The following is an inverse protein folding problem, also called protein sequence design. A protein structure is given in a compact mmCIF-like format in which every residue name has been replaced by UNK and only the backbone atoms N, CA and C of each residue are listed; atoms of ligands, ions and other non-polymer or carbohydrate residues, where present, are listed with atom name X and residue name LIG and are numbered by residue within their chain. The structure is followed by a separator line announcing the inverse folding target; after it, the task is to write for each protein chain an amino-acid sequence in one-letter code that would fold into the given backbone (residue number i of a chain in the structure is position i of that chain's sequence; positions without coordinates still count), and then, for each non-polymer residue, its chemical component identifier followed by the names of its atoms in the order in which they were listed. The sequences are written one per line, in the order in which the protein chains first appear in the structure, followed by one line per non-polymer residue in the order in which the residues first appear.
data_IF_059000137479
#
_entry.id   IF_059000137479
#
_cell.length_a   1.000
_cell.length_b   1.000
_cell.length_c   1.000
_cell.angle_alpha   90.00
_cell.angle_beta   90.00
_cell.angle_gamma   90.00
#
_symmetry.space_group_name_H-M   'P 1'
#
loop_
_entity.id
_entity.type
_entity.pdbx_description
1 polymer ?
#
# COMPACT_ATOMS: atom_id res chain seq x y z
N UNK A 1 54.94 28.83 23.77
CA UNK A 1 54.96 28.04 22.66
C UNK A 1 54.19 26.94 22.67
N UNK A 2 53.30 27.18 21.61
CA UNK A 2 52.43 25.78 21.55
C UNK A 2 52.98 24.58 21.46
N UNK A 3 51.89 23.64 22.16
CA UNK A 3 51.17 22.87 21.45
C UNK A 3 50.26 21.80 22.44
N UNK A 4 49.33 21.15 21.72
CA UNK A 4 48.72 19.81 21.50
C UNK A 4 48.07 19.12 22.92
N UNK A 5 46.52 19.50 23.36
CA UNK A 5 46.05 18.30 24.00
C UNK A 5 45.12 17.71 22.82
N UNK A 6 45.17 16.44 22.65
CA UNK A 6 44.78 15.58 21.97
C UNK A 6 43.61 14.70 23.22
N UNK A 7 41.80 15.09 22.93
CA UNK A 7 41.27 13.91 24.06
C UNK A 7 41.20 12.63 22.77
N UNK A 8 41.58 11.86 23.01
CA UNK A 8 41.22 10.59 22.84
C UNK A 8 39.60 11.11 23.53
N UNK A 9 38.48 10.17 22.50
CA UNK A 9 37.49 9.44 23.10
C UNK A 9 37.61 8.04 22.05
N UNK A 10 37.82 7.38 23.35
CA UNK A 10 37.53 5.83 22.42
C UNK A 10 35.87 5.67 23.26
N UNK A 11 35.72 4.25 22.24
CA UNK A 11 34.68 3.67 22.75
C UNK A 11 33.59 3.78 23.66
N UNK A 12 32.38 3.86 23.26
CA UNK A 12 31.17 3.30 23.48
C UNK A 12 29.59 3.54 22.64
N UNK A 13 29.28 2.60 22.28
CA UNK A 13 27.76 2.22 22.33
C UNK A 13 27.29 1.67 21.22
N UNK A 14 27.89 -0.21 21.57
CA UNK A 14 27.11 -1.31 21.14
C UNK A 14 26.51 -1.26 19.54
N UNK A 15 26.95 -2.49 19.23
CA UNK A 15 26.55 -2.71 17.68
C UNK A 15 25.78 -3.82 18.84
N UNK A 16 24.24 -3.39 18.84
CA UNK A 16 22.65 -4.52 19.03
C UNK A 16 22.57 -4.93 17.36
N UNK A 17 23.47 -6.33 17.27
CA UNK A 17 22.55 -7.16 16.77
C UNK A 17 21.81 -7.60 16.39
N UNK A 18 21.64 -7.31 14.93
CA UNK A 18 20.08 -7.23 14.01
C UNK A 18 19.53 -8.55 14.63
N UNK A 19 18.50 -8.37 15.10
CA UNK A 19 17.39 -9.63 15.56
C UNK A 19 17.12 -10.32 13.72
N UNK A 20 17.85 -11.13 13.47
CA UNK A 20 17.49 -12.07 12.13
C UNK A 20 16.73 -13.16 12.94
N UNK A 21 15.58 -13.58 13.36
CA UNK A 21 14.81 -14.51 13.71
C UNK A 21 13.04 -14.10 13.17
N UNK A 22 12.13 -15.35 12.87
CA UNK A 22 11.91 -17.01 12.82
C UNK A 22 10.74 -17.05 12.13
N UNK A 23 10.57 -18.34 11.51
CA UNK A 23 9.03 -18.41 10.64
C UNK A 23 7.78 -18.00 12.00
N UNK A 24 6.91 -17.65 11.31
CA UNK A 24 5.10 -17.32 11.49
C UNK A 24 5.29 -17.85 13.36
N UNK A 25 5.18 -16.30 13.81
CA UNK A 25 4.39 -16.73 15.21
C UNK A 25 4.05 -15.27 15.38
N UNK A 26 2.44 -15.12 15.42
CA UNK A 26 1.39 -14.60 15.89
C UNK A 26 1.86 -13.40 16.70
N UNK A 27 2.44 -12.37 16.68
CA UNK A 27 2.55 -11.03 17.40
C UNK A 27 1.93 -9.80 16.61
N UNK A 28 1.16 -8.92 16.17
CA UNK A 28 0.56 -7.47 16.10
C UNK A 28 1.75 -6.79 16.42
N UNK A 29 2.66 -6.68 15.22
CA UNK A 29 2.94 -5.35 15.36
C UNK A 29 2.73 -4.81 14.09
N UNK A 30 1.47 -3.47 14.53
CA UNK A 30 0.52 -2.96 13.67
C UNK A 30 0.61 -1.51 13.01
N UNK A 31 2.16 -1.82 12.58
CA UNK A 31 2.91 -0.50 11.37
C UNK A 31 3.32 -1.26 10.07
N UNK A 32 2.71 -0.83 9.03
CA UNK A 32 2.61 -1.89 7.91
C UNK A 32 3.65 -1.14 7.19
N UNK A 33 3.64 0.41 7.30
CA UNK A 33 4.89 1.82 6.86
C UNK A 33 4.81 2.69 7.85
N UNK A 34 5.90 3.33 8.45
CA UNK A 34 6.04 4.38 8.97
C UNK A 34 5.71 5.43 8.93
N UNK A 35 4.82 6.63 9.18
CA UNK A 35 4.66 8.50 8.95
C UNK A 35 5.44 8.92 8.29
N UNK A 36 5.66 9.38 7.19
CA UNK A 36 6.17 10.46 6.73
C UNK A 36 6.51 11.84 7.10
N UNK A 37 7.98 12.04 7.62
CA UNK A 37 8.01 13.30 7.60
C UNK A 37 8.41 14.73 6.62
N UNK A 38 7.66 15.50 6.81
CA UNK A 38 7.78 16.34 5.17
C UNK A 38 9.12 17.50 5.45
N UNK A 39 9.77 17.09 4.49
CA UNK A 39 11.39 17.40 4.22
C UNK A 39 11.42 18.73 4.22
N UNK A 40 11.90 19.39 5.37
CA UNK A 40 11.86 21.39 5.13
C UNK A 40 12.75 21.55 4.18
N UNK A 41 12.46 22.47 2.97
CA UNK A 41 13.58 23.05 2.35
C UNK A 41 14.35 23.80 3.04
N UNK A 42 15.95 23.43 2.97
CA UNK A 42 16.92 24.16 3.11
C UNK A 42 17.24 25.42 1.59
N UNK A 43 16.89 26.49 2.37
CA UNK A 43 17.19 27.81 1.09
C UNK A 43 19.06 27.69 1.70
N UNK A 44 19.76 27.59 0.43
CA UNK A 44 20.75 27.90 0.17
C UNK A 44 21.02 28.74 -1.21
N UNK A 45 21.25 30.12 -1.02
CA UNK A 45 21.14 30.46 -1.93
C UNK A 45 22.88 30.66 -2.96
N UNK A 46 23.00 30.86 -4.09
CA UNK A 46 24.46 31.28 -4.83
C UNK A 46 23.99 31.45 -5.83
N UNK A 47 23.79 33.13 -6.56
CA UNK A 47 24.31 33.87 -7.59
C UNK A 47 24.54 33.09 -8.48
N UNK A 48 24.37 33.94 -9.85
CA UNK A 48 24.64 34.01 -11.26
C UNK A 48 25.85 34.06 -11.72
N UNK A 49 26.73 33.92 -12.65
CA UNK A 49 27.35 34.62 -13.91
C UNK A 49 27.79 33.43 -14.85
N UNK A 50 27.61 34.21 -15.43
CA UNK A 50 27.73 33.57 -17.37
C UNK A 50 29.27 34.32 -18.11
N UNK A 51 30.22 33.30 -18.96
CA UNK A 51 30.58 33.96 -19.75
C UNK A 51 31.39 32.65 -20.70
N UNK A 52 31.50 33.19 -21.51
CA UNK A 52 32.17 32.23 -23.52
C UNK A 52 32.81 31.62 -23.76
N UNK A 53 32.98 30.45 -24.35
CA UNK A 53 33.76 30.12 -25.75
C UNK A 53 35.10 29.68 -25.62
N UNK A 54 35.78 28.71 -25.70
CA UNK A 54 36.87 28.57 -27.03
C UNK A 54 36.90 27.56 -27.74
N UNK A 55 37.39 26.91 -29.16
CA UNK A 55 37.51 25.84 -29.50
C UNK A 55 38.62 24.98 -29.67
N UNK A 56 38.12 23.47 -30.33
CA UNK A 56 39.80 22.59 -30.85
C UNK A 56 40.46 21.70 -29.92
N UNK A 57 40.56 20.50 -30.23
CA UNK A 57 39.91 19.44 -30.61
C UNK A 57 40.20 18.13 -30.04
N UNK A 58 39.37 17.07 -30.58
CA UNK A 58 39.32 15.59 -30.09
C UNK A 58 40.69 14.90 -30.32
N UNK A 59 40.55 14.01 -28.57
CA UNK A 59 41.33 12.89 -29.14
C UNK A 59 40.63 12.07 -28.50
N UNK A 60 40.06 10.68 -29.43
CA UNK A 60 39.83 9.63 -29.27
C UNK A 60 39.46 8.81 -27.28
N UNK A 61 38.21 8.53 -26.73
CA UNK A 61 38.19 8.50 -25.91
C UNK A 61 37.64 7.47 -26.09
N UNK A 62 38.05 5.87 -25.72
CA UNK A 62 37.27 4.51 -25.01
C UNK A 62 35.86 4.83 -24.67
N UNK A 63 35.16 3.85 -25.08
CA UNK A 63 33.58 4.16 -24.07
C UNK A 63 33.83 3.88 -22.50
N UNK A 64 33.04 4.77 -21.91
CA UNK A 64 33.42 4.93 -20.27
C UNK A 64 32.02 3.90 -19.88
N UNK A 65 32.80 2.73 -18.81
CA UNK A 65 32.23 2.02 -18.13
C UNK A 65 30.57 2.74 -17.54
N UNK A 66 29.54 1.47 -17.20
CA UNK A 66 28.42 2.09 -17.07
C UNK A 66 28.51 3.28 -15.85
N UNK A 67 27.71 3.98 -15.93
CA UNK A 67 27.98 4.94 -14.30
C UNK A 67 27.17 4.09 -13.32
N UNK A 68 27.94 4.01 -12.10
CA UNK A 68 27.89 3.22 -10.93
C UNK A 68 26.79 3.97 -10.37
N UNK A 69 25.82 3.40 -9.64
CA UNK A 69 24.73 4.95 -9.12
C UNK A 69 25.43 5.09 -7.60
N UNK A 70 25.18 6.63 -7.54
CA UNK A 70 26.03 7.19 -7.02
C UNK A 70 25.97 6.98 -5.59
N UNK A 71 26.91 6.97 -4.65
CA UNK A 71 26.75 6.08 -3.25
C UNK A 71 26.11 6.92 -1.97
N UNK A 72 25.33 7.87 -2.76
CA UNK A 72 23.97 8.56 -1.84
C UNK A 72 22.85 7.81 -2.21
N UNK A 73 22.65 7.25 -3.47
CA UNK A 73 21.34 6.40 -3.79
C UNK A 73 21.30 5.13 -3.30
N UNK A 74 22.30 4.55 -2.87
CA UNK A 74 22.70 3.16 -2.27
C UNK A 74 22.27 3.45 -1.13
N UNK A 75 22.28 4.61 0.11
CA UNK A 75 21.94 5.01 1.24
C UNK A 75 20.53 4.88 1.43
N UNK A 76 19.53 5.22 0.43
CA UNK A 76 18.01 5.42 0.07
C UNK A 76 17.81 3.59 -0.12
N UNK A 77 18.13 2.92 -0.32
CA UNK A 77 18.00 1.51 -0.89
C UNK A 77 18.08 0.12 0.75
N UNK A 78 16.76 -0.53 1.03
CA UNK A 78 17.58 -1.93 1.88
C UNK A 78 18.61 -2.63 1.43
N UNK A 79 19.17 -3.48 2.18
CA UNK A 79 19.84 -4.31 2.07
C UNK A 79 19.62 -5.47 0.69
N UNK A 80 18.53 -5.80 0.44
CA UNK A 80 18.19 -6.83 -1.04
C UNK A 80 18.19 -5.63 -2.02
N UNK A 81 17.42 -4.39 -2.04
CA UNK A 81 17.27 -3.10 -2.84
C UNK A 81 18.28 -3.22 -3.49
N UNK A 82 19.35 -3.21 -2.93
CA UNK A 82 21.06 -2.89 -3.59
C UNK A 82 21.24 -3.66 -4.71
N UNK A 83 20.49 -4.94 -4.66
CA UNK A 83 20.89 -6.22 -5.27
C UNK A 83 20.59 -6.03 -6.35
N UNK A 84 20.92 -6.52 -7.74
CA UNK A 84 20.37 -6.87 -8.93
C UNK A 84 19.54 -8.32 -8.99
N UNK A 85 18.53 -8.35 -9.51
CA UNK A 85 17.41 -9.35 -9.27
C UNK A 85 17.48 -11.12 -9.53
N UNK A 86 18.56 -10.99 -10.74
CA UNK A 86 19.24 -12.18 -11.13
C UNK A 86 20.35 -12.54 -9.78
N UNK A 87 20.71 -11.43 -8.94
CA UNK A 87 21.50 -12.02 -7.85
C UNK A 87 20.94 -12.37 -6.44
N UNK A 88 19.51 -12.02 -6.41
CA UNK A 88 18.78 -12.64 -5.65
C UNK A 88 18.52 -14.53 -5.32
N UNK A 89 18.81 -14.97 -4.37
CA UNK A 89 18.61 -16.25 -3.94
C UNK A 89 17.12 -16.47 -3.56
N UNK A 90 17.15 -17.68 -3.98
CA UNK A 90 15.81 -18.43 -3.75
C UNK A 90 14.66 -18.09 -2.30
N UNK A 91 15.80 -18.39 -1.10
CA UNK A 91 15.57 -17.72 -0.18
C UNK A 91 15.28 -16.10 0.18
N UNK A 92 15.88 -15.10 -0.40
CA UNK A 92 15.42 -13.60 -0.55
C UNK A 92 14.50 -13.44 -1.39
N UNK A 93 14.16 -14.47 -2.79
CA UNK A 93 12.80 -14.27 -3.53
C UNK A 93 11.70 -13.99 -2.43
N UNK A 94 11.44 -14.68 -1.48
CA UNK A 94 9.99 -15.21 -0.73
C UNK A 94 10.26 -13.89 0.95
N UNK A 95 10.88 -13.15 0.75
CA UNK A 95 11.06 -12.17 1.88
C UNK A 95 10.37 -10.81 1.21
N UNK A 96 9.74 -10.44 2.25
CA UNK A 96 9.14 -9.25 2.13
C UNK A 96 10.28 -8.12 3.70
N UNK A 97 10.48 -7.38 2.61
CA UNK A 97 11.43 -6.42 3.48
C UNK A 97 10.11 -5.03 4.35
N UNK A 98 10.59 -4.74 5.50
CA UNK A 98 9.85 -3.79 6.06
C UNK A 98 10.96 -2.45 5.91
N UNK A 99 10.81 -1.62 5.28
CA UNK A 99 11.31 -0.33 5.28
C UNK A 99 11.50 0.27 6.25
N UNK A 100 12.80 0.65 7.06
CA UNK A 100 12.98 1.66 7.91
C UNK A 100 13.36 3.03 7.75
N UNK A 101 13.43 3.85 8.61
CA UNK A 101 14.06 5.46 8.36
C UNK A 101 14.94 5.50 7.17
N UNK A 102 14.44 6.22 6.27
CA UNK A 102 15.14 6.85 5.30
C UNK A 102 15.14 5.57 4.07
N UNK A 103 14.80 4.53 4.14
CA UNK A 103 14.79 3.65 3.21
C UNK A 103 13.52 4.70 1.97
N UNK A 104 13.79 4.73 0.63
CA UNK A 104 12.69 5.42 -0.30
C UNK A 104 12.49 3.22 -0.98
N UNK A 105 13.03 2.72 -1.26
CA UNK A 105 12.87 1.32 -2.15
C UNK A 105 13.71 0.16 -1.30
N UNK A 106 12.93 -0.57 -1.74
CA UNK A 106 12.71 -2.26 -0.82
C UNK A 106 12.53 -3.29 -1.56
N UNK A 107 12.92 -4.44 -1.15
CA UNK A 107 12.22 -5.93 -1.76
C UNK A 107 10.63 -6.19 -1.06
N UNK A 108 10.00 -6.68 -1.98
CA UNK A 108 8.53 -7.07 -1.38
C UNK A 108 8.47 -8.86 -2.65
N UNK A 109 9.06 -9.78 -2.33
CA UNK A 109 9.09 -11.39 -2.96
C UNK A 109 10.08 -10.92 -4.10
N UNK A 110 11.08 -9.96 -3.75
CA UNK A 110 12.06 -10.02 -4.89
C UNK A 110 11.97 -9.01 -5.87
N UNK A 111 10.79 -8.41 -6.12
CA UNK A 111 10.09 -7.27 -6.78
C UNK A 111 10.84 -6.17 -6.21
N UNK A 112 11.38 -5.18 -6.88
CA UNK A 112 11.96 -4.05 -6.36
C UNK A 112 10.89 -2.89 -6.55
N UNK A 113 10.36 -2.49 -5.17
CA UNK A 113 8.93 -1.43 -4.92
C UNK A 113 9.54 -0.26 -4.24
N UNK A 114 8.86 0.58 -4.34
CA UNK A 114 9.08 1.85 -4.07
C UNK A 114 8.08 2.62 -3.15
N UNK A 115 8.25 3.57 -2.58
CA UNK A 115 6.56 4.51 -2.11
C UNK A 115 6.41 5.07 -3.52
N UNK A 116 4.94 5.01 -3.30
CA UNK A 116 4.10 5.81 -4.32
C UNK A 116 4.41 7.28 -4.54
N UNK A 117 4.96 7.80 -6.15
CA UNK A 117 5.40 9.21 -6.46
C UNK A 117 4.79 10.09 -5.59
N UNK A 118 5.33 10.69 -4.51
CA UNK A 118 5.44 11.68 -3.94
C UNK A 118 5.25 12.66 -4.74
N UNK A 119 4.50 13.59 -6.00
CA UNK A 119 4.55 14.80 -6.86
C UNK A 119 4.31 15.36 -5.58
N UNK A 120 4.92 17.07 -5.49
CA UNK A 120 4.90 18.45 -5.00
C UNK A 120 3.16 18.72 -4.42
N UNK A 121 2.50 17.83 -4.89
CA UNK A 121 0.87 18.15 -4.50
C UNK A 121 0.51 16.85 -4.28
N UNK A 122 1.21 16.11 -3.82
CA UNK A 122 0.86 14.19 -3.64
C UNK A 122 -0.13 14.43 -2.33
N UNK A 123 -1.08 13.46 -2.86
CA UNK A 123 -2.10 12.77 -1.59
C UNK A 123 -1.10 11.41 -0.80
N UNK A 124 -0.85 12.38 0.62
CA UNK A 124 -0.39 11.00 0.84
C UNK A 124 -1.39 9.83 1.37
N UNK A 125 -1.06 8.87 1.22
CA UNK A 125 -2.14 7.52 1.42
C UNK A 125 -2.92 7.74 2.75
N UNK A 126 -3.60 6.65 2.24
CA UNK A 126 -4.87 6.55 3.57
C UNK A 126 -4.20 5.99 4.62
N UNK A 127 -4.67 6.28 5.91
CA UNK A 127 -3.87 5.49 6.82
C UNK A 127 -4.14 3.90 6.82
N UNK A 128 -3.50 3.02 7.44
CA UNK A 128 -3.42 1.54 7.31
C UNK A 128 -3.13 1.14 6.25
N UNK A 129 -3.72 1.70 5.26
CA UNK A 129 -3.37 1.51 3.18
C UNK A 129 -2.20 1.23 3.06
N UNK A 130 -1.41 -0.01 2.12
CA UNK A 130 0.14 0.33 2.24
C UNK A 130 0.51 1.17 0.83
N UNK A 131 1.15 1.99 0.82
CA UNK A 131 2.21 3.02 -0.03
C UNK A 131 3.34 2.69 -0.34
N UNK A 132 3.18 1.48 -1.35
CA UNK A 132 3.97 1.36 -2.22
C UNK A 132 3.80 0.92 -3.75
N UNK A 133 4.28 0.65 -4.40
CA UNK A 133 4.42 0.30 -5.91
C UNK A 133 5.63 -0.41 -6.72
N UNK A 134 5.88 -1.47 -7.58
CA UNK A 134 6.52 -1.90 -7.97
C UNK A 134 7.78 -0.73 -9.00
N UNK A 135 8.81 -0.99 -8.68
CA UNK A 135 9.55 -0.10 -9.54
C UNK A 135 9.66 -0.20 -10.99
N UNK A 136 8.89 -0.25 -12.00
CA UNK A 136 8.76 -0.61 -13.40
C UNK A 136 9.94 -0.14 -14.40
N UNK A 137 10.71 1.15 -12.99
CA UNK A 137 11.88 1.92 -14.21
C UNK A 137 12.50 0.88 -14.87
N UNK A 138 13.32 -0.09 -14.59
CA UNK A 138 14.36 -1.28 -15.04
C UNK A 138 13.74 -2.50 -15.67
N UNK A 139 14.07 -2.30 -16.97
CA UNK A 139 13.97 -3.74 -17.59
C UNK A 139 13.45 -5.02 -16.67
N UNK A 140 14.70 -5.53 -15.63
CA UNK A 140 14.36 -6.82 -15.56
C UNK A 140 13.29 -6.79 -14.19
N UNK A 141 13.09 -5.65 -13.90
CA UNK A 141 11.87 -5.59 -12.54
C UNK A 141 10.60 -6.11 -13.22
N UNK A 142 10.75 -5.04 -14.77
CA UNK A 142 9.50 -4.71 -15.28
C UNK A 142 9.07 -6.38 -15.88
N UNK A 143 10.19 -7.06 -16.02
CA UNK A 143 9.70 -8.31 -16.98
C UNK A 143 9.55 -9.41 -15.51
N UNK A 144 10.14 -8.92 -14.63
CA UNK A 144 9.96 -9.95 -13.56
C UNK A 144 8.41 -10.53 -13.04
N UNK A 145 7.79 -9.02 -12.85
CA UNK A 145 6.75 -8.45 -12.79
C UNK A 145 5.22 -9.01 -13.61
N UNK A 146 5.76 -8.53 -15.04
CA UNK A 146 5.06 -9.23 -16.13
C UNK A 146 5.10 -11.04 -16.08
N UNK A 147 6.10 -11.68 -15.79
CA UNK A 147 5.83 -13.14 -15.71
C UNK A 147 5.18 -13.61 -14.81
N UNK A 148 5.06 -12.75 -13.25
CA UNK A 148 3.60 -13.62 -12.38
C UNK A 148 2.63 -12.86 -13.25
N UNK A 149 2.54 -12.15 -13.99
CA UNK A 149 1.11 -12.44 -14.57
C UNK A 149 0.02 -13.55 -15.03
N UNK A 150 -0.85 -13.92 -14.71
CA UNK A 150 -1.18 -15.40 -14.95
C UNK A 150 -2.44 -15.28 -15.56
N UNK A 151 -3.28 -15.26 -16.43
CA UNK A 151 -4.70 -15.26 -17.04
C UNK A 151 -5.65 -16.14 -16.43
N UNK A 152 -4.56 -17.50 -16.57
CA UNK A 152 -5.72 -18.61 -15.85
C UNK A 152 -5.86 -18.66 -14.59
N UNK A 153 -4.76 -18.69 -13.93
CA UNK A 153 -4.62 -18.52 -12.01
C UNK A 153 -6.09 -17.54 -11.80
N UNK A 154 -5.51 -16.60 -12.75
CA UNK A 154 -6.25 -15.26 -12.44
C UNK A 154 -8.03 -15.31 -12.54
N UNK A 155 -8.05 -15.81 -13.44
CA UNK A 155 -9.67 -16.21 -14.01
C UNK A 155 -10.53 -17.68 -12.72
N UNK A 156 -9.28 -17.79 -12.30
CA UNK A 156 -10.03 -18.76 -11.44
C UNK A 156 -10.20 -18.16 -10.24
N UNK A 157 -9.24 -17.41 -9.61
CA UNK A 157 -9.52 -16.40 -8.94
C UNK A 157 -11.01 -15.13 -8.68
N UNK A 158 -10.79 -14.99 -9.98
CA UNK A 158 -11.47 -13.66 -10.24
C UNK A 158 -13.29 -14.69 -10.19
N UNK A 159 -13.45 -15.78 -10.54
CA UNK A 159 -14.54 -16.57 -10.42
C UNK A 159 -15.24 -16.43 -9.30
N UNK A 160 -14.23 -16.82 -8.50
CA UNK A 160 -14.92 -17.40 -6.81
C UNK A 160 -14.82 -15.68 -6.08
N UNK A 161 -14.84 -14.59 -6.79
CA UNK A 161 -15.75 -13.50 -6.55
C UNK A 161 -15.25 -13.14 -4.80
N UNK A 162 -13.73 -12.64 -4.76
CA UNK A 162 -13.08 -12.13 -3.10
C UNK A 162 -14.27 -10.65 -2.83
N UNK A 163 -14.37 -10.24 -3.70
CA UNK A 163 -15.18 -9.11 -3.33
C UNK A 163 -16.85 -9.49 -2.54
N UNK A 164 -17.05 -10.25 -2.47
CA UNK A 164 -18.37 -11.20 -2.21
C UNK A 164 -18.43 -11.22 -0.68
N UNK A 165 -17.46 -12.03 -0.32
CA UNK A 165 -16.61 -12.45 0.82
C UNK A 165 -16.48 -11.02 1.54
N UNK A 166 -15.59 -10.37 0.81
CA UNK A 166 -15.11 -8.99 1.37
C UNK A 166 -16.49 -8.26 1.96
N UNK A 167 -17.28 -8.21 1.08
CA UNK A 167 -18.91 -7.75 1.31
C UNK A 167 -19.36 -7.94 2.39
N UNK A 168 -19.69 -9.63 2.74
CA UNK A 168 -20.49 -10.27 3.43
C UNK A 168 -19.79 -10.41 4.93
N UNK A 169 -18.15 -10.31 4.99
CA UNK A 169 -17.41 -10.28 6.46
C UNK A 169 -17.50 -8.56 6.91
N UNK A 170 -17.64 -7.60 6.43
CA UNK A 170 -17.81 -5.91 6.52
C UNK A 170 -18.50 -6.02 7.80
N UNK A 171 -17.88 -4.79 8.46
CA UNK A 171 -19.10 -4.44 9.74
C UNK A 171 -19.93 -4.19 9.55
N UNK A 172 -20.92 -4.92 10.05
CA UNK A 172 -22.17 -4.51 9.69
C UNK A 172 -22.99 -3.51 10.81
N UNK A 173 -22.43 -3.25 11.80
CA UNK A 173 -22.73 -2.25 12.85
C UNK A 173 -22.19 -0.94 13.36
N UNK A 174 -22.83 -0.07 13.21
CA UNK A 174 -22.43 1.16 13.90
C UNK A 174 -21.35 0.89 15.58
N UNK A 175 -20.45 1.66 15.71
CA UNK A 175 -19.24 0.89 16.99
C UNK A 175 -18.82 2.56 17.44
N UNK A 176 -18.87 3.34 16.42
CA UNK A 176 -18.83 5.07 16.98
C UNK A 176 -19.89 5.64 17.35
N UNK A 177 -21.24 5.39 16.61
CA UNK A 177 -22.30 6.33 16.37
C UNK A 177 -23.91 5.44 17.13
N UNK A 178 -24.16 6.02 17.20
CA UNK A 178 -25.87 6.02 17.65
C UNK A 178 -25.82 6.09 15.61
N UNK A 179 -27.26 5.17 15.54
CA UNK A 179 -28.14 5.47 14.27
C UNK A 179 -28.44 7.12 14.21
N UNK A 180 -28.82 7.36 12.89
CA UNK A 180 -28.76 8.71 12.61
C UNK A 180 -30.95 8.57 12.86
N UNK A 181 -31.46 9.79 13.37
CA UNK A 181 -32.62 9.53 13.66
C UNK A 181 -33.53 8.88 12.35
N UNK A 182 -34.66 8.40 12.76
CA UNK A 182 -35.14 7.92 11.87
C UNK A 182 -36.22 8.66 11.01
N UNK A 183 -36.29 9.24 9.63
CA UNK A 183 -36.83 9.42 8.75
C UNK A 183 -36.45 10.89 8.49
N UNK A 184 -34.84 11.09 9.03
CA UNK A 184 -34.08 11.96 8.24
C UNK A 184 -33.45 11.64 7.42
N UNK A 185 -32.60 12.77 6.65
CA UNK A 185 -32.30 12.32 5.10
C UNK A 185 -30.58 11.28 5.49
N UNK A 186 -30.22 11.91 6.62
CA UNK A 186 -28.73 11.62 7.02
C UNK A 186 -28.74 9.54 7.44
N UNK A 187 -30.09 9.05 7.62
CA UNK A 187 -30.14 7.74 7.85
C UNK A 187 -30.36 6.97 5.92
N UNK A 188 -31.00 8.17 5.30
CA UNK A 188 -31.49 7.20 4.15
C UNK A 188 -30.19 7.46 3.28
N UNK A 189 -28.92 8.48 3.06
CA UNK A 189 -28.00 8.61 3.10
C UNK A 189 -27.08 7.54 3.15
N UNK A 190 -27.36 7.32 4.32
CA UNK A 190 -26.10 5.80 4.97
C UNK A 190 -26.37 4.39 4.30
N UNK A 191 -27.09 4.49 3.93
CA UNK A 191 -28.28 3.03 3.17
C UNK A 191 -27.87 3.42 2.31
N UNK A 192 -27.88 4.44 1.22
CA UNK A 192 -27.34 4.56 0.04
C UNK A 192 -26.02 4.56 -0.47
N UNK A 193 -25.29 4.92 0.87
CA UNK A 193 -23.87 4.57 0.78
C UNK A 193 -23.58 2.80 0.36
N UNK A 194 -24.02 2.56 1.78
CA UNK A 194 -23.63 1.02 1.53
C UNK A 194 -24.21 0.27 1.01
N UNK A 195 -25.68 0.03 0.14
CA UNK A 195 -26.16 0.04 -1.18
C UNK A 195 -25.42 0.26 -2.33
N UNK A 196 -24.65 1.17 -2.36
CA UNK A 196 -22.99 2.10 -3.38
C UNK A 196 -22.14 0.86 -3.32
N UNK A 197 -21.53 0.48 -1.63
CA UNK A 197 -20.39 -0.65 -1.61
C UNK A 197 -21.34 -2.31 -2.25
N UNK A 198 -22.08 -2.31 -1.93
CA UNK A 198 -22.28 -3.68 -2.48
C UNK A 198 -22.31 -3.40 -3.69
N UNK A 199 -23.31 -2.46 -4.52
CA UNK A 199 -23.18 -2.81 -6.07
C UNK A 199 -21.64 -2.45 -6.29
N UNK A 200 -20.68 -1.99 -6.06
CA UNK A 200 -19.95 -1.57 -6.26
C UNK A 200 -18.39 -2.55 -5.47
N UNK A 201 -18.53 -3.44 -5.03
CA UNK A 201 -17.90 -4.01 -3.85
C UNK A 201 -16.34 -4.79 -4.90
N UNK A 202 -16.29 -4.95 -6.05
CA UNK A 202 -15.86 -5.50 -6.86
C UNK A 202 -14.94 -4.16 -7.37
N UNK A 203 -14.54 -2.74 -7.48
CA UNK A 203 -14.05 -2.04 -7.15
C UNK A 203 -13.60 -1.37 -6.27
N UNK A 204 -14.15 -1.88 -4.67
CA UNK A 204 -13.57 -1.91 -3.61
C UNK A 204 -12.26 -2.68 -3.60
N UNK A 205 -12.78 -4.04 -4.36
CA UNK A 205 -11.36 -4.60 -3.93
C UNK A 205 -10.18 -4.77 -5.20
N UNK A 206 -10.53 -4.53 -6.31
CA UNK A 206 -9.93 -3.98 -7.54
C UNK A 206 -8.69 -2.96 -6.80
N UNK A 207 -9.10 -1.61 -5.93
CA UNK A 207 -8.37 -0.30 -5.59
C UNK A 207 -7.47 -1.32 -4.59
N UNK A 208 -7.62 -1.87 -3.30
CA UNK A 208 -7.05 -2.92 -2.36
C UNK A 208 -6.16 -3.41 -3.12
N UNK A 209 -6.62 -4.31 -4.32
CA UNK A 209 -5.52 -5.45 -4.51
C UNK A 209 -4.81 -4.78 -6.05
N UNK A 210 -4.48 -3.93 -5.75
CA UNK A 210 -3.90 -3.22 -7.35
C UNK A 210 -2.91 -3.87 -7.75
N UNK A 211 -2.93 -4.91 -8.76
CA UNK A 211 -2.11 -5.71 -9.92
C UNK A 211 -1.30 -5.41 -10.96
N UNK A 212 -0.04 -5.78 -11.40
CA UNK A 212 0.26 -5.10 -12.56
C UNK A 212 0.02 -6.40 -13.71
N UNK A 213 -0.84 -5.72 -14.38
CA UNK A 213 -1.14 -6.72 -15.98
C UNK A 213 0.04 -6.74 -16.79
N UNK A 214 0.56 -7.33 -17.96
CA UNK A 214 1.05 -7.74 -18.99
C UNK A 214 0.17 -7.46 -20.14
N UNK A 215 -0.41 -6.34 -20.37
CA UNK A 215 -1.86 -6.09 -21.45
C UNK A 215 -1.16 -6.41 -23.01
N UNK A 216 -0.04 -6.92 -23.22
CA UNK A 216 0.32 -7.58 -24.70
C UNK A 216 0.58 -9.14 -24.48
N UNK A 217 0.11 -9.95 -23.40
CA UNK A 217 0.13 -11.10 -23.47
C UNK A 217 -0.87 -11.80 -24.15
N UNK A 218 -2.44 -11.15 -24.14
CA UNK A 218 -3.02 -12.21 -25.16
C UNK A 218 -4.11 -10.92 -24.74
N UNK A 219 -5.44 -11.12 -25.28
CA UNK A 219 -6.53 -10.18 -25.81
C UNK A 219 -6.92 -9.61 -24.77
N UNK A 220 -7.35 -11.20 -23.71
CA UNK A 220 -8.05 -11.03 -22.46
C UNK A 220 -7.58 -9.74 -21.43
N UNK A 221 -5.74 -10.28 -21.39
CA UNK A 221 -5.06 -8.65 -20.56
C UNK A 221 -4.72 -7.82 -21.06
N UNK A 222 -5.15 -7.55 -22.30
CA UNK A 222 -5.09 -6.28 -23.21
C UNK A 222 -6.53 -5.52 -22.85
N UNK A 223 -7.65 -6.42 -22.65
CA UNK A 223 -8.92 -5.56 -22.55
C UNK A 223 -9.31 -5.68 -21.33
N UNK A 224 -9.07 -6.10 -20.38
CA UNK A 224 -8.91 -6.05 -18.93
C UNK A 224 -8.16 -5.03 -18.28
N UNK A 225 -6.52 -4.77 -18.39
CA UNK A 225 -6.28 -3.49 -18.52
C UNK A 225 -6.40 -2.27 -18.58
N UNK A 226 -6.91 -1.89 -19.98
CA UNK A 226 -7.79 -1.16 -20.84
C UNK A 226 -9.19 -0.40 -20.00
N UNK A 227 -9.93 -1.30 -19.54
CA UNK A 227 -11.16 -1.12 -18.71
C UNK A 227 -11.27 -0.97 -17.57
N UNK A 228 -10.34 -1.71 -16.90
CA UNK A 228 -9.99 -1.62 -15.19
C UNK A 228 -10.08 -0.47 -14.66
N UNK A 229 -9.28 0.45 -15.44
CA UNK A 229 -8.49 1.56 -14.81
C UNK A 229 -9.86 2.68 -15.00
N UNK A 230 -9.96 2.70 -16.07
CA UNK A 230 -11.49 3.92 -16.22
C UNK A 230 -12.98 3.49 -15.12
N UNK A 231 -12.64 2.29 -15.26
CA UNK A 231 -14.02 1.96 -14.65
C UNK A 231 -13.99 1.87 -12.78
N UNK A 232 -12.71 1.83 -12.26
CA UNK A 232 -12.37 2.44 -11.15
C UNK A 232 -12.52 3.80 -10.72
N UNK A 233 -11.45 4.71 -11.52
CA UNK A 233 -11.44 6.30 -11.84
C UNK A 233 -12.81 6.78 -11.57
N UNK A 234 -13.61 6.39 -11.96
CA UNK A 234 -15.22 6.55 -12.48
C UNK A 234 -16.27 6.46 -11.47
N UNK A 235 -16.23 5.17 -10.60
CA UNK A 235 -16.77 4.49 -9.01
C UNK A 235 -16.17 5.10 -8.50
N UNK A 236 -14.63 5.25 -8.04
CA UNK A 236 -14.02 6.51 -7.56
C UNK A 236 -14.59 7.47 -6.95
N UNK A 237 -14.27 8.48 -8.44
CA UNK A 237 -15.14 9.88 -7.88
C UNK A 237 -16.84 10.16 -7.59
N UNK A 238 -17.58 9.28 -8.36
CA UNK A 238 -18.75 8.99 -7.52
C UNK A 238 -19.58 8.72 -6.32
N UNK A 239 -18.55 7.59 -5.87
CA UNK A 239 -18.95 7.62 -4.42
C UNK A 239 -18.43 9.04 -3.63
N UNK A 240 -17.38 9.27 -4.18
CA UNK A 240 -16.73 10.66 -3.16
C UNK A 240 -17.87 11.76 -3.38
N UNK A 241 -18.36 11.77 -4.25
CA UNK A 241 -19.77 12.70 -4.53
C UNK A 241 -21.34 12.29 -3.57
N UNK A 242 -20.96 11.24 -3.74
CA UNK A 242 -22.28 10.44 -2.62
C UNK A 242 -21.92 10.66 -1.26
N UNK A 243 -20.26 10.60 -0.91
CA UNK A 243 -20.00 10.78 0.61
C UNK A 243 -20.13 12.38 1.01
N UNK A 244 -19.95 13.34 0.02
CA UNK A 244 -19.79 14.72 0.22
C UNK A 244 -21.41 14.97 0.15
N UNK A 245 -21.86 14.90 -0.61
CA UNK A 245 -23.73 14.70 -0.69
C UNK A 245 -24.21 14.58 0.38
N UNK A 246 -23.62 13.25 1.31
CA UNK A 246 -24.23 12.58 2.83
C UNK A 246 -24.19 13.67 3.28
N UNK A 247 -22.69 13.96 3.19
CA UNK A 247 -22.50 15.28 4.44
C UNK A 247 -23.43 16.36 4.12
N UNK A 248 -23.37 17.11 3.12
CA UNK A 248 -24.52 18.31 2.47
C UNK A 248 -25.73 18.34 2.76
N UNK A 249 -26.29 16.78 3.05
CA UNK A 249 -27.46 16.69 3.71
C UNK A 249 -27.79 16.30 5.00
N UNK A 250 -26.90 16.63 6.12
CA UNK A 250 -26.45 16.80 7.54
C UNK A 250 -26.07 15.38 8.29
N UNK A 251 -25.20 14.57 7.27
CA UNK A 251 -24.54 13.56 7.96
C UNK A 251 -23.11 13.70 8.65
N UNK A 252 -23.49 13.66 10.07
CA UNK A 252 -21.71 14.09 10.37
C UNK A 252 -20.55 13.33 9.78
N UNK A 253 -19.14 13.79 9.50
CA UNK A 253 -18.40 13.95 8.27
C UNK A 253 -17.70 11.87 9.46
N UNK A 254 -17.71 11.89 10.96
CA UNK A 254 -17.33 10.82 11.29
C UNK A 254 -18.30 9.82 11.35
N UNK A 255 -19.09 9.88 10.28
CA UNK A 255 -20.09 8.95 9.94
C UNK A 255 -19.14 7.74 8.87
N UNK A 256 -18.23 8.54 8.42
CA UNK A 256 -17.82 8.19 7.46
C UNK A 256 -16.59 7.36 7.57
N UNK A 257 -16.36 7.34 8.51
CA UNK A 257 -15.11 7.01 9.46
C UNK A 257 -15.17 5.60 9.98
N UNK A 258 -16.69 5.07 10.61
CA UNK A 258 -17.56 4.03 10.64
C UNK A 258 -16.28 3.00 10.23
N UNK A 259 -16.07 2.07 10.62
CA UNK A 259 -16.04 0.35 9.88
C UNK A 259 -16.62 0.21 9.30
N UNK A 260 -17.86 -0.02 9.36
CA UNK A 260 -19.12 -0.65 7.99
C UNK A 260 -19.10 0.72 6.93
N UNK A 261 -18.32 1.21 6.76
CA UNK A 261 -18.44 2.74 5.80
C UNK A 261 -17.32 2.39 5.13
N UNK A 262 -17.07 1.64 3.99
CA UNK A 262 -16.00 1.26 3.43
C UNK A 262 -15.19 2.72 2.77
N UNK A 263 -13.81 2.74 2.44
CA UNK A 263 -13.44 4.04 1.88
C UNK A 263 -11.99 3.50 0.83
N UNK A 264 -12.17 3.96 0.09
CA UNK A 264 -11.46 3.97 -0.85
C UNK A 264 -10.07 4.85 -0.79
N UNK A 265 -8.68 3.95 -0.75
CA UNK A 265 -7.28 4.36 -0.59
C UNK A 265 -7.22 5.46 -1.47
N UNK A 266 -6.29 6.49 -1.29
CA UNK A 266 -6.13 8.20 -2.00
C UNK A 266 -5.27 7.24 -3.08
N UNK A 267 -4.49 5.94 -2.77
CA UNK A 267 -3.76 5.78 -3.98
C UNK A 267 -3.64 4.08 -4.31
N UNK A 268 -4.48 3.66 -5.09
CA UNK A 268 -4.01 2.44 -5.45
C UNK A 268 -3.50 1.14 -4.53
N UNK A 269 -4.03 0.20 -4.22
CA UNK A 269 -2.78 -0.66 -3.29
C UNK A 269 -2.00 -1.62 -4.03
N UNK A 270 -0.99 -1.65 -4.56
CA UNK A 270 0.09 -2.46 -5.17
C UNK A 270 -0.13 -4.01 -4.42
N UNK A 271 -0.68 -4.97 -4.83
CA UNK A 271 -0.73 -6.16 -4.65
C UNK A 271 0.62 -7.08 -5.45
N UNK A 272 1.56 -7.29 -4.70
CA UNK A 272 3.12 -8.17 -5.13
C UNK A 272 2.46 -9.69 -5.25
N UNK A 273 2.31 -10.15 -6.45
CA UNK A 273 2.30 -11.44 -6.68
C UNK A 273 3.91 -12.20 -5.78
N UNK A 274 3.68 -13.45 -5.79
CA UNK A 274 4.55 -14.40 -5.58
C UNK A 274 5.11 -14.72 -6.76
N UNK A 275 6.62 -15.44 -7.34
CA UNK A 275 7.09 -15.35 -8.38
C UNK A 275 6.80 -16.61 -8.53
N UNK A 276 6.02 -17.88 -9.50
CA UNK A 276 5.55 -18.94 -9.47
C UNK A 276 6.61 -20.49 -9.28
N UNK A 277 7.82 -20.11 -8.49
CA UNK A 277 9.01 -21.00 -8.62
C UNK A 277 8.63 -20.95 -6.97
N UNK A 278 7.50 -19.88 -5.83
CA UNK A 278 7.98 -19.87 -4.49
C UNK A 278 6.71 -20.93 -4.32
N UNK A 279 7.10 -21.91 -3.06
CA UNK A 279 6.87 -22.96 -2.87
C UNK A 279 6.10 -22.84 -1.51
N UNK A 280 4.66 -23.70 -1.07
CA UNK A 280 4.38 -23.54 -0.07
C UNK A 280 5.41 -25.03 0.90
N UNK A 281 4.66 -25.28 2.09
CA UNK A 281 4.91 -26.27 2.91
C UNK A 281 4.86 -27.92 2.00
N UNK A 282 4.23 -27.97 1.45
CA UNK A 282 3.65 -29.01 0.45
C UNK A 282 4.80 -29.14 -0.75
N UNK A 283 5.59 -28.23 -1.10
CA UNK A 283 6.29 -28.48 -2.17
C UNK A 283 5.64 -27.50 -3.74
N UNK A 284 4.58 -27.54 -3.15
CA UNK A 284 3.48 -27.05 -4.21
C UNK A 284 3.53 -25.15 -4.66
N UNK A 285 3.66 -24.88 -6.02
CA UNK A 285 3.53 -23.36 -5.66
C UNK A 285 2.47 -22.25 -5.59
N UNK A 286 2.59 -21.34 -4.65
CA UNK A 286 1.10 -20.96 -3.86
C UNK A 286 0.21 -20.65 -5.00
N UNK A 287 -1.48 -20.93 -5.00
CA UNK A 287 -2.23 -20.03 -5.64
C UNK A 287 -2.57 -18.74 -5.23
N UNK A 288 -3.41 -18.02 -6.24
CA UNK A 288 -3.29 -17.08 -6.23
C UNK A 288 -4.63 -16.78 -4.84
N UNK A 289 -5.09 -17.71 -4.72
CA UNK A 289 -6.14 -17.63 -3.95
C UNK A 289 -5.31 -17.49 -1.95
N UNK A 290 -4.07 -18.42 -1.85
CA UNK A 290 -3.74 -18.46 -1.02
C UNK A 290 -2.59 -17.26 -0.99
N UNK A 291 -1.78 -17.09 -1.76
CA UNK A 291 -1.84 -15.29 -1.79
C UNK A 291 -2.36 -14.19 -1.03
N UNK A 292 -3.75 -14.53 -1.77
CA UNK A 292 -4.36 -13.40 -1.35
C UNK A 292 -4.95 -13.24 0.07
N UNK A 293 -4.93 -14.71 0.53
CA UNK A 293 -5.02 -14.55 2.35
C UNK A 293 -4.14 -14.23 2.81
N UNK A 294 -2.85 -14.76 2.18
CA UNK A 294 -1.61 -14.10 2.88
C UNK A 294 -1.61 -12.77 3.58
N UNK A 295 -2.20 -12.24 1.94
CA UNK A 295 -1.71 -10.39 1.86
C UNK A 295 -2.75 -10.02 2.42
N UNK A 296 -4.25 -10.08 3.08
CA UNK A 296 -4.90 -9.58 3.58
C UNK A 296 -4.75 -9.71 4.82
N UNK A 297 -4.01 -10.94 5.14
CA UNK A 297 -3.90 -11.03 6.89
C UNK A 297 -2.76 -9.66 6.98
N UNK A 298 -1.98 -9.88 5.95
CA UNK A 298 -0.78 -8.77 6.24
C UNK A 298 -1.48 -7.44 6.39
N UNK A 299 -1.82 -7.02 5.56
CA UNK A 299 -2.50 -6.09 5.16
C UNK A 299 -3.88 -5.57 5.24
N UNK A 300 -4.67 -5.92 6.33
CA UNK A 300 -5.90 -5.87 6.42
C UNK A 300 -6.65 -4.42 6.08
N UNK A 301 -6.01 -3.47 6.03
CA UNK A 301 -6.58 -2.20 5.46
C UNK A 301 -7.39 -3.20 4.41
N UNK A 302 -6.76 -3.63 3.27
CA UNK A 302 -7.28 -3.53 1.96
C UNK A 302 -8.47 -4.54 1.14
N UNK A 303 -8.88 -5.34 3.27
CA UNK A 303 -9.76 -6.21 2.90
C UNK A 303 -10.86 -4.59 4.12
N UNK A 304 -10.65 -3.34 4.27
CA UNK A 304 -11.23 -2.87 5.02
C UNK A 304 -11.51 -2.95 6.42
N UNK A 305 -10.19 -3.90 7.06
CA UNK A 305 -10.28 -4.40 8.35
C UNK A 305 -11.21 -5.70 8.70
N UNK A 306 -12.24 -6.28 7.68
CA UNK A 306 -12.91 -7.37 7.89
C UNK A 306 -12.34 -8.75 8.10
N UNK A 307 -10.92 -8.58 8.25
CA UNK A 307 -10.21 -9.85 8.58
C UNK A 307 -9.79 -9.71 10.07
N UNK A 308 -10.04 -8.55 11.06
CA UNK A 308 -10.16 -8.83 12.64
C UNK A 308 -11.29 -9.30 13.20
N UNK A 309 -10.46 -9.85 14.20
CA UNK A 309 -10.99 -10.83 15.17
C UNK A 309 -12.38 -10.46 15.67
N UNK A 310 -12.07 -8.63 16.18
CA UNK A 310 -12.72 -8.07 17.00
C UNK A 310 -12.99 -6.52 16.88
N UNK A 311 -14.40 -5.88 17.33
CA UNK A 311 -14.33 -4.67 16.97
C UNK A 311 -12.63 -3.76 17.58
N UNK A 312 -12.24 -4.44 18.37
CA UNK A 312 -11.32 -3.86 19.42
C UNK A 312 -10.02 -3.71 18.63
N UNK A 313 -10.02 -4.68 17.79
CA UNK A 313 -8.67 -4.90 16.35
C UNK A 313 -9.37 -4.18 15.37
N UNK A 314 -10.39 -3.96 14.99
CA UNK A 314 -10.62 -3.20 14.05
C UNK A 314 -10.34 -1.71 14.06
N UNK A 315 -11.02 -0.61 15.26
CA UNK A 315 -10.83 0.24 15.96
C UNK A 315 -9.28 0.82 16.07
N UNK A 316 -8.25 -0.47 16.57
CA UNK A 316 -6.73 0.03 16.74
C UNK A 316 -6.62 0.56 15.35
N UNK A 317 -7.39 0.60 14.40
CA UNK A 317 -6.68 0.72 12.94
C UNK A 317 -7.22 2.16 12.59
N UNK A 318 -8.62 2.90 12.93
CA UNK A 318 -9.32 3.83 13.13
C UNK A 318 -8.14 4.93 13.53
N UNK A 319 -8.88 5.96 12.72
CA UNK A 319 -7.82 7.37 13.50
C UNK A 319 -7.97 7.77 14.86
N UNK A 320 -7.07 8.38 15.91
CA UNK A 320 -7.32 8.13 16.93
C UNK A 320 -8.78 8.55 17.98
N UNK A 321 -9.16 9.77 16.78
CA UNK A 321 -10.11 10.45 16.53
C UNK A 321 -11.28 9.72 17.03
N UNK A 322 -11.74 8.52 16.59
CA UNK A 322 -12.70 7.77 16.81
C UNK A 322 -12.64 6.88 17.97
N UNK A 323 -11.32 6.35 19.00
CA UNK A 323 -11.42 6.21 19.45
C UNK A 323 -11.94 6.76 21.13
N UNK A 324 -11.60 8.00 21.06
CA UNK A 324 -13.06 8.74 21.43
C UNK A 324 -14.37 8.96 21.20
N UNK A 325 -14.45 8.43 20.23
CA UNK A 325 -16.60 8.32 20.25
C UNK A 325 -16.94 7.18 20.14
N UNK A 326 -16.02 6.03 21.30
CA UNK A 326 -16.61 4.55 20.85
C UNK A 326 -18.12 4.55 21.76
N UNK A 327 -18.74 4.23 20.90
CA UNK A 327 -20.00 3.58 22.28
C UNK A 327 -20.01 2.39 23.03
N UNK A 328 -20.51 2.30 23.87
CA UNK A 328 -20.25 1.10 24.86
C UNK A 328 -20.23 -0.12 24.37
N UNK A 329 -19.72 -1.38 24.92
CA UNK A 329 -19.66 -2.54 23.73
C UNK A 329 -21.04 -2.79 24.14
N UNK A 330 -21.90 -2.87 25.20
CA UNK A 330 -23.36 -3.36 25.15
C UNK A 330 -24.37 -2.14 23.90
N UNK A 331 -24.05 -1.54 23.24
CA UNK A 331 -24.13 -1.03 22.19
C UNK A 331 -24.11 -0.95 20.85
N UNK A 332 -22.44 -1.53 20.60
CA UNK A 332 -21.79 -1.51 19.60
C UNK A 332 -22.71 -2.45 18.67
N UNK A 333 -23.07 -3.61 19.04
CA UNK A 333 -23.85 -4.63 18.00
C UNK A 333 -25.52 -4.26 18.16
N UNK A 334 -25.69 -3.16 18.22
CA UNK A 334 -27.08 -2.84 18.58
C UNK A 334 -27.97 -2.54 17.05
N UNK A 335 -26.70 -1.74 15.91
CA UNK A 335 -27.65 -0.37 14.82
C UNK A 335 -26.81 -1.24 13.62
N UNK A 336 -27.22 -2.02 12.97
CA UNK A 336 -26.95 -2.22 11.63
C UNK A 336 -26.76 -1.33 10.73
N UNK A 337 -25.45 -1.11 9.82
CA UNK A 337 -25.47 -0.52 9.05
C UNK A 337 -25.96 -0.88 7.76
N UNK A 338 -26.77 -0.37 6.97
CA UNK A 338 -28.12 -0.07 6.85
C UNK A 338 -28.79 -1.01 7.02
N UNK A 339 -30.07 -1.24 7.18
CA UNK A 339 -31.05 -2.68 7.48
C UNK A 339 -31.16 -4.01 5.99
N UNK A 340 -30.94 -2.88 5.16
CA UNK A 340 -31.09 -3.72 3.72
C UNK A 340 -29.75 -4.95 3.29
N UNK A 341 -29.18 -4.93 4.24
CA UNK A 341 -27.80 -5.67 3.80
C UNK A 341 -27.19 -6.11 5.29
N UNK A 342 -28.25 -7.02 6.35
CA UNK A 342 -27.78 -7.51 7.28
C UNK A 342 -27.16 -8.91 7.75
#
# INVERSE_FOLDING_TARGET
MHSEVGDDIDDETQDETFRTTKPFKTKLDLRTTPPREAKRPNSTSSTTSSTTGSQHPDPVVAPSPAKHPRAAQRRTQSTLARKEYAKLTPEELQIIEVPGRGVTSWRHYGILVKFQPGTAKAVEQTSGFPDYTPNLSKPEERDAVRARWLPGPFKELWSTKPWDEMFDNRSKFLVCHAPPKAGTKALVRLDEIVTYMSDHRCTFWLIGHWFSIYNQLDAYSEEFADTRKSECDSIRGHYQKLLDAAVDDGLEQSYLEEPGVWTFPAKCCSWIWMAPSHKNAEGKPYSLQEQLALTDQQEPARVQWDSCSSDEERIAHAPAQLDLRLLPEADRHRYLVPKKFP
#
